data_IF_016337764466
#
_entry.id   IF_016337764466
#
_cell.length_a   1.000
_cell.length_b   1.000
_cell.length_c   1.000
_cell.angle_alpha   90.00
_cell.angle_beta   90.00
_cell.angle_gamma   90.00
#
_symmetry.space_group_name_H-M   'P 1'
#
loop_
_entity.id
_entity.type
_entity.pdbx_description
1 polymer ?
#
# COMPACT_ATOMS: atom_id res chain seq x y z
N UNK A 1 21.83 -2.82 2.32
CA UNK A 1 22.72 -2.30 1.65
C UNK A 1 23.93 -2.16 2.28
N UNK A 2 23.71 -0.69 3.42
CA UNK A 2 25.13 -0.22 3.73
C UNK A 2 26.54 -1.39 4.26
N UNK A 3 25.76 -2.84 4.02
CA UNK A 3 27.25 -3.60 4.43
C UNK A 3 28.09 -4.37 2.58
N UNK A 4 27.17 -3.66 2.20
CA UNK A 4 27.84 -3.19 0.62
C UNK A 4 29.09 -2.68 0.62
N UNK A 5 30.74 -3.37 0.21
CA UNK A 5 32.09 -2.33 0.19
C UNK A 5 31.76 -0.79 -0.35
N UNK A 6 31.62 -0.58 -0.82
CA UNK A 6 31.46 0.51 -1.97
C UNK A 6 29.88 1.02 -2.31
N UNK A 7 30.15 2.42 -2.78
CA UNK A 7 29.03 3.22 -3.88
C UNK A 7 28.48 2.49 -5.26
N UNK A 8 29.84 1.97 -5.85
CA UNK A 8 29.39 1.48 -7.13
C UNK A 8 29.00 0.09 -6.57
N UNK A 9 29.19 -0.53 -5.86
CA UNK A 9 29.42 -2.29 -5.58
C UNK A 9 27.43 -2.09 -5.42
N UNK A 10 27.33 -1.21 -4.76
CA UNK A 10 26.18 -0.46 -4.02
C UNK A 10 24.68 -0.32 -5.58
N UNK A 11 25.60 0.92 -6.18
CA UNK A 11 24.63 0.79 -7.60
C UNK A 11 24.75 -0.34 -8.23
N UNK A 12 25.86 -1.35 -8.88
CA UNK A 12 25.85 -2.43 -9.19
C UNK A 12 24.23 -3.05 -8.97
N UNK A 13 24.11 -3.54 -7.76
CA UNK A 13 23.58 -4.87 -6.66
C UNK A 13 22.12 -3.90 -7.18
N UNK A 14 21.57 -2.56 -6.78
CA UNK A 14 20.40 -1.86 -7.41
C UNK A 14 20.08 -1.71 -8.55
N UNK A 15 20.55 -1.70 -9.59
CA UNK A 15 20.94 -2.29 -11.19
C UNK A 15 20.43 -3.38 -11.48
N UNK A 16 21.15 -4.49 -10.85
CA UNK A 16 20.46 -5.57 -11.06
C UNK A 16 19.19 -6.04 -10.49
N UNK A 17 18.86 -4.83 -9.06
CA UNK A 17 17.40 -5.65 -8.83
C UNK A 17 16.61 -4.95 -9.72
N UNK A 18 16.72 -3.64 -9.91
CA UNK A 18 15.73 -3.16 -10.64
C UNK A 18 15.74 -3.73 -12.12
N UNK A 19 16.80 -4.49 -13.16
CA UNK A 19 16.76 -5.06 -14.42
C UNK A 19 15.75 -6.25 -14.10
N UNK A 20 15.88 -7.04 -12.88
CA UNK A 20 15.13 -8.17 -12.69
C UNK A 20 13.69 -7.86 -12.41
N UNK A 21 14.07 -6.74 -11.63
CA UNK A 21 11.98 -6.40 -11.56
C UNK A 21 11.25 -5.64 -12.89
N UNK A 22 12.12 -5.14 -13.72
CA UNK A 22 11.78 -4.61 -14.43
C UNK A 22 11.69 -4.93 -16.88
N UNK A 23 12.93 -5.84 -16.19
CA UNK A 23 13.18 -6.39 -17.50
C UNK A 23 12.76 -8.00 -17.53
N UNK A 24 12.15 -8.58 -18.39
CA UNK A 24 11.97 -10.11 -19.08
C UNK A 24 13.29 -11.11 -18.67
N UNK A 25 14.49 -10.50 -18.96
CA UNK A 25 15.23 -11.58 -19.46
C UNK A 25 15.97 -11.80 -17.81
N UNK A 26 16.46 -12.82 -17.74
CA UNK A 26 17.43 -13.51 -16.54
C UNK A 26 18.78 -12.60 -16.23
N UNK A 27 18.34 -12.28 -14.95
CA UNK A 27 19.55 -11.20 -13.94
C UNK A 27 20.50 -12.20 -13.70
N UNK A 28 21.58 -11.98 -13.72
CA UNK A 28 22.67 -12.43 -12.49
C UNK A 28 23.37 -10.92 -11.81
N UNK A 29 23.01 -11.81 -10.46
CA UNK A 29 23.53 -10.91 -9.52
C UNK A 29 24.83 -10.08 -10.05
N UNK A 30 25.53 -9.22 -9.23
CA UNK A 30 26.81 -8.65 -9.10
C UNK A 30 27.82 -9.44 -8.85
N UNK A 31 29.19 -9.72 -9.30
CA UNK A 31 30.09 -10.64 -8.96
C UNK A 31 30.48 -10.13 -7.51
N UNK A 32 30.74 -11.14 -6.94
CA UNK A 32 31.49 -11.23 -5.30
C UNK A 32 30.60 -11.58 -4.48
N UNK A 33 31.34 -12.20 -3.51
CA UNK A 33 30.30 -13.06 -2.17
C UNK A 33 29.33 -12.57 -1.53
N UNK A 34 29.38 -11.22 -1.14
CA UNK A 34 28.55 -10.26 -0.49
C UNK A 34 28.02 -10.11 -1.77
N UNK A 35 27.62 -10.22 -2.28
CA UNK A 35 26.36 -9.36 -3.42
C UNK A 35 25.77 -10.75 -3.88
N UNK A 36 26.64 -11.83 -3.68
CA UNK A 36 26.08 -12.78 -4.19
C UNK A 36 24.91 -13.86 -2.96
N UNK A 37 25.79 -13.90 -1.70
CA UNK A 37 24.83 -13.97 -0.70
C UNK A 37 23.42 -13.28 -0.19
N UNK A 38 23.17 -11.79 -0.54
CA UNK A 38 22.53 -10.33 -0.56
C UNK A 38 21.28 -11.27 -1.29
N UNK A 39 21.42 -11.39 -2.91
CA UNK A 39 20.77 -11.71 -3.84
C UNK A 39 19.90 -12.74 -3.61
N UNK A 40 21.07 -14.24 -3.13
CA UNK A 40 20.09 -15.13 -2.88
C UNK A 40 19.26 -15.04 -1.70
N UNK A 41 19.41 -14.09 -0.68
CA UNK A 41 18.50 -13.67 -0.17
C UNK A 41 16.99 -13.37 0.11
N UNK A 42 16.88 -11.98 -1.50
CA UNK A 42 16.23 -11.87 -2.07
C UNK A 42 15.83 -12.08 -2.71
N UNK A 43 15.98 -13.12 -3.71
CA UNK A 43 15.45 -13.71 -4.75
C UNK A 43 14.24 -13.73 -4.86
N UNK A 44 13.81 -14.66 -3.58
CA UNK A 44 12.66 -15.69 -3.84
C UNK A 44 11.77 -13.84 -3.43
N UNK A 45 11.93 -13.24 -2.70
CA UNK A 45 10.87 -11.91 -2.39
C UNK A 45 10.60 -11.04 -3.44
N UNK A 46 11.70 -11.25 -4.66
CA UNK A 46 11.52 -10.49 -5.78
C UNK A 46 10.31 -11.05 -6.63
N UNK A 47 10.78 -12.32 -6.86
CA UNK A 47 9.84 -12.89 -7.92
C UNK A 47 8.53 -13.27 -7.25
N UNK A 48 8.28 -13.34 -6.29
CA UNK A 48 6.50 -13.32 -5.59
C UNK A 48 6.28 -11.85 -6.08
N UNK A 49 7.31 -10.80 -5.35
CA UNK A 49 6.56 -9.61 -6.01
C UNK A 49 6.38 -9.02 -7.43
N UNK A 50 6.91 -9.32 -8.37
CA UNK A 50 6.63 -9.73 -9.80
C UNK A 50 5.87 -10.55 -10.21
N UNK A 51 5.30 -11.79 -9.60
CA UNK A 51 4.37 -12.32 -9.99
C UNK A 51 3.33 -11.70 -9.98
N UNK A 52 3.42 -11.27 -8.18
CA UNK A 52 1.98 -10.40 -7.74
C UNK A 52 1.90 -9.37 -8.48
N UNK A 53 2.65 -8.50 -9.03
CA UNK A 53 2.10 -7.39 -10.06
C UNK A 53 1.48 -7.80 -11.08
N UNK A 54 2.02 -8.68 -11.75
CA UNK A 54 1.47 -9.14 -12.95
C UNK A 54 -0.03 -9.49 -12.87
N UNK A 55 -0.49 -10.19 -11.60
CA UNK A 55 -2.01 -10.34 -11.61
C UNK A 55 -2.46 -9.33 -10.49
N UNK A 56 -2.31 -8.05 -10.48
CA UNK A 56 -2.69 -6.99 -10.00
C UNK A 56 -2.98 -7.09 -8.38
N UNK A 57 -1.79 -7.94 -7.75
CA UNK A 57 -2.00 -8.36 -6.43
C UNK A 57 -0.91 -7.72 -5.23
N UNK A 58 -1.08 -7.62 -4.24
CA UNK A 58 -0.03 -7.41 -3.63
C UNK A 58 0.73 -8.63 -3.36
N UNK A 59 2.28 -8.62 -2.90
CA UNK A 59 2.97 -9.27 -2.58
C UNK A 59 2.60 -9.85 -0.86
N UNK A 60 2.33 -11.03 -0.44
CA UNK A 60 2.22 -11.93 0.87
C UNK A 60 3.29 -11.31 1.53
N UNK A 61 4.53 -11.31 1.13
CA UNK A 61 5.70 -11.29 2.25
C UNK A 61 6.01 -9.68 2.78
N UNK A 62 4.87 -8.59 1.78
CA UNK A 62 5.28 -7.67 1.99
C UNK A 62 4.71 -6.76 3.68
N UNK A 63 5.78 -6.06 4.21
CA UNK A 63 5.84 -6.19 5.48
C UNK A 63 5.34 -4.64 5.83
N UNK A 64 3.43 -4.77 6.05
CA UNK A 64 2.67 -3.66 5.95
C UNK A 64 3.25 -2.43 7.60
N UNK A 65 3.82 -3.11 8.28
CA UNK A 65 4.28 -2.08 9.32
C UNK A 65 5.44 -1.00 8.79
N UNK A 66 6.24 -1.58 8.05
CA UNK A 66 7.53 -1.19 7.27
C UNK A 66 7.16 0.08 6.35
N UNK A 67 7.72 1.66 6.55
CA UNK A 67 7.30 2.30 5.11
C UNK A 67 7.62 2.13 3.89
N UNK A 68 7.02 2.07 3.10
CA UNK A 68 7.29 1.49 1.53
C UNK A 68 6.67 2.63 0.63
N UNK A 69 7.18 2.67 -0.42
CA UNK A 69 7.13 3.19 -1.60
C UNK A 69 6.94 2.35 -3.06
N UNK A 70 5.93 2.61 -4.28
CA UNK A 70 6.08 2.20 -5.26
C UNK A 70 7.36 2.91 -6.48
N UNK A 71 8.50 1.75 -6.66
CA UNK A 71 9.68 2.57 -7.23
C UNK A 71 8.88 2.11 -8.94
N UNK A 72 9.06 3.42 -9.69
CA UNK A 72 8.20 3.25 -10.87
C UNK A 72 9.18 3.03 -11.76
N UNK A 73 8.58 2.72 -13.27
CA UNK A 73 9.60 2.47 -14.12
C UNK A 73 9.97 3.32 -14.84
N UNK A 74 10.15 4.82 -14.46
CA UNK A 74 10.19 6.35 -15.10
C UNK A 74 11.56 6.21 -14.06
N UNK A 75 11.59 5.83 -12.60
CA UNK A 75 13.00 5.73 -12.12
C UNK A 75 14.04 4.71 -12.78
N UNK A 76 13.57 3.48 -12.78
CA UNK A 76 14.59 2.88 -13.68
C UNK A 76 14.65 2.82 -14.76
N UNK A 77 14.49 3.92 -15.48
CA UNK A 77 14.78 4.53 -17.30
C UNK A 77 15.84 5.76 -16.60
N UNK A 78 16.16 6.39 -15.24
CA UNK A 78 17.16 6.95 -15.28
C UNK A 78 18.14 6.28 -14.54
N UNK A 79 18.54 5.21 -13.84
CA UNK A 79 19.31 4.29 -13.65
C UNK A 79 20.29 3.71 -15.08
N UNK A 80 19.57 3.45 -16.10
CA UNK A 80 20.20 3.18 -17.40
C UNK A 80 20.89 4.39 -17.46
N UNK A 81 20.82 5.56 -17.11
CA UNK A 81 21.63 6.18 -18.02
C UNK A 81 22.95 7.16 -17.28
N UNK A 82 22.60 6.92 -16.05
CA UNK A 82 23.70 6.93 -14.55
C UNK A 82 24.93 6.35 -14.27
N UNK A 83 25.98 6.50 -13.93
CA UNK A 83 27.15 5.47 -13.40
C UNK A 83 26.64 5.00 -12.03
N UNK A 84 27.50 4.01 -12.28
CA UNK A 84 27.11 2.78 -10.86
C UNK A 84 26.98 3.83 -9.05
N UNK A 85 28.01 4.04 -9.16
CA UNK A 85 27.79 5.37 -8.01
C UNK A 85 26.65 6.01 -7.83
N UNK A 86 26.67 6.87 -8.81
CA UNK A 86 25.22 7.58 -9.10
C UNK A 86 24.48 7.29 -8.60
N UNK A 87 23.71 5.69 -9.45
CA UNK A 87 22.61 4.91 -8.98
C UNK A 87 22.65 4.75 -7.45
N UNK A 88 23.38 5.08 -7.02
CA UNK A 88 23.40 4.61 -5.51
C UNK A 88 23.07 5.54 -4.60
N UNK A 89 23.84 6.96 -5.01
CA UNK A 89 23.43 8.56 -4.41
C UNK A 89 21.75 8.19 -5.23
N UNK A 90 21.38 8.39 -5.99
CA UNK A 90 19.71 8.00 -6.59
C UNK A 90 18.90 7.81 -5.70
N UNK A 91 19.27 6.76 -5.66
CA UNK A 91 18.07 5.45 -4.77
C UNK A 91 18.48 5.52 -3.78
N UNK A 92 19.31 6.17 -2.91
CA UNK A 92 19.47 6.97 -1.78
C UNK A 92 18.21 8.46 -1.58
N UNK A 93 18.80 9.45 -2.44
CA UNK A 93 18.07 10.09 -2.72
C UNK A 93 16.49 9.95 -2.45
N UNK A 94 16.12 9.24 -3.54
CA UNK A 94 14.48 8.56 -3.71
C UNK A 94 14.10 7.92 -2.45
N UNK A 95 14.94 7.00 -1.71
CA UNK A 95 14.13 6.92 -0.34
C UNK A 95 14.16 7.35 1.15
N UNK A 96 15.37 8.37 0.69
CA UNK A 96 15.52 9.41 2.01
C UNK A 96 13.95 10.22 1.90
N UNK A 97 13.66 11.07 0.59
CA UNK A 97 12.62 11.76 0.19
C UNK A 97 11.48 10.95 0.66
N UNK A 98 11.05 9.57 0.07
CA UNK A 98 9.57 8.98 0.17
C UNK A 98 9.83 8.72 1.73
N UNK A 99 10.24 7.80 2.67
CA UNK A 99 10.86 7.17 3.50
C UNK A 99 10.92 8.01 4.72
N UNK A 100 11.89 8.95 4.83
CA UNK A 100 12.60 9.74 5.94
C UNK A 100 11.96 10.98 5.99
N UNK A 101 11.29 11.22 4.60
CA UNK A 101 10.34 12.12 4.45
C UNK A 101 12.16 13.69 4.00
N UNK A 102 13.26 13.49 4.39
CA UNK A 102 14.19 13.86 4.00
C UNK A 102 14.32 14.76 2.14
N UNK A 103 14.46 16.07 2.32
CA UNK A 103 14.99 16.45 1.02
C UNK A 103 16.73 16.53 1.11
N UNK A 104 16.94 15.65 0.12
CA UNK A 104 18.49 15.21 -0.33
C UNK A 104 19.09 16.87 -0.63
N UNK A 105 20.10 17.06 -0.09
CA UNK A 105 21.55 17.81 -0.34
C UNK A 105 22.87 17.18 -1.50
N UNK A 106 23.33 18.40 -1.39
CA UNK A 106 25.00 17.56 -1.74
C UNK A 106 24.72 16.53 -3.24
N UNK A 107 23.45 16.70 -3.48
CA UNK A 107 23.45 15.55 -4.95
C UNK A 107 24.49 16.08 -6.14
N UNK A 108 25.21 15.66 -6.72
CA UNK A 108 25.61 15.98 -7.87
C UNK A 108 24.64 16.38 -9.27
N UNK A 109 25.20 17.36 -9.78
CA UNK A 109 24.15 18.08 -11.24
C UNK A 109 23.90 16.89 -11.75
N UNK A 110 24.04 15.77 -11.95
CA UNK A 110 23.18 14.71 -12.93
C UNK A 110 22.05 13.83 -12.12
N UNK A 111 22.46 13.93 -10.52
CA UNK A 111 21.55 13.15 -10.06
C UNK A 111 20.21 14.15 -9.43
N UNK A 112 21.03 16.00 -9.30
CA UNK A 112 20.14 16.87 -8.85
C UNK A 112 18.89 17.24 -10.47
N UNK A 113 19.58 16.54 -11.49
CA UNK A 113 18.71 16.69 -12.93
C UNK A 113 17.49 15.43 -12.71
N UNK A 114 18.28 13.92 -12.63
CA UNK A 114 16.85 12.94 -12.45
C UNK A 114 16.48 12.84 -11.34
N UNK A 115 17.23 13.42 -10.17
CA UNK A 115 15.74 13.70 -9.13
C UNK A 115 14.67 14.33 -9.23
N UNK A 116 15.03 15.90 -9.47
CA UNK A 116 14.13 16.99 -9.86
C UNK A 116 12.83 16.35 -11.11
N UNK A 117 13.11 15.48 -12.02
CA UNK A 117 12.32 14.70 -13.05
C UNK A 117 11.62 14.12 -12.24
N UNK A 118 12.02 13.11 -11.06
CA UNK A 118 11.46 12.40 -10.41
C UNK A 118 9.86 13.04 -9.16
N UNK A 119 10.62 13.94 -8.76
CA UNK A 119 10.11 14.81 -7.58
C UNK A 119 8.68 15.20 -7.81
N UNK A 120 8.32 15.45 -9.02
CA UNK A 120 6.97 15.53 -9.22
C UNK A 120 6.16 14.33 -8.76
N UNK A 121 6.47 12.95 -9.50
CA UNK A 121 5.54 12.18 -9.02
C UNK A 121 5.93 11.60 -7.95
N UNK A 122 7.10 12.21 -6.91
CA UNK A 122 7.13 11.13 -5.70
C UNK A 122 6.05 12.71 -4.91
N UNK A 123 6.16 13.61 -5.39
CA UNK A 123 4.89 14.38 -4.26
C UNK A 123 3.64 13.78 -4.57
N UNK A 124 3.31 13.18 -5.72
CA UNK A 124 2.06 12.69 -5.97
C UNK A 124 2.01 11.12 -5.40
N UNK A 125 2.52 10.94 -4.79
CA UNK A 125 2.64 9.79 -4.75
C UNK A 125 2.55 9.89 -2.98
N UNK A 126 3.62 10.62 -2.58
CA UNK A 126 3.38 11.28 -0.88
C UNK A 126 1.82 11.59 -0.64
N UNK A 127 1.39 12.72 -1.45
CA UNK A 127 0.05 13.17 -1.02
C UNK A 127 -1.15 12.11 -1.39
N UNK A 128 -1.23 11.46 -2.70
CA UNK A 128 -1.97 10.52 -2.98
C UNK A 128 -2.10 9.34 -1.37
N UNK A 129 -0.95 8.76 -0.52
CA UNK A 129 -0.69 8.24 1.09
C UNK A 129 -1.07 8.95 1.82
N UNK A 130 -1.23 10.18 2.42
CA UNK A 130 -2.07 11.35 3.04
C UNK A 130 -2.99 11.04 3.21
N UNK A 131 -3.57 11.74 1.95
CA UNK A 131 -4.90 11.46 1.41
C UNK A 131 -5.43 10.22 1.82
N UNK A 132 -5.28 8.92 1.24
CA UNK A 132 -5.50 7.64 1.47
C UNK A 132 -5.87 7.33 2.86
N UNK A 133 -4.84 7.47 3.47
CA UNK A 133 -4.64 7.10 5.30
C UNK A 133 -5.82 8.35 5.69
N UNK A 134 -6.29 9.56 5.43
CA UNK A 134 -7.04 10.31 5.83
C UNK A 134 -8.64 9.97 5.20
N UNK A 135 -8.69 9.78 4.17
CA UNK A 135 -9.79 9.26 3.61
C UNK A 135 -10.67 7.59 4.62
N UNK A 136 -9.69 6.31 4.45
CA UNK A 136 -9.88 5.53 5.02
C UNK A 136 -9.64 5.34 6.80
N UNK A 137 -9.75 6.18 7.25
CA UNK A 137 -9.78 7.24 8.82
C UNK A 137 -11.44 7.30 8.88
N UNK A 138 -11.75 8.51 7.93
CA UNK A 138 -12.85 9.48 7.70
C UNK A 138 -13.87 7.66 7.66
N UNK A 139 -13.49 7.41 7.43
CA UNK A 139 -14.40 6.41 6.56
C UNK A 139 -15.08 5.18 7.72
N UNK A 140 -14.11 4.75 8.30
CA UNK A 140 -14.26 4.16 9.40
C UNK A 140 -14.73 4.67 11.05
N UNK A 141 -14.44 5.85 10.93
CA UNK A 141 -14.85 6.87 11.97
C UNK A 141 -16.58 7.25 11.91
N UNK A 142 -17.11 7.72 10.53
CA UNK A 142 -18.36 7.99 10.18
C UNK A 142 -19.41 6.27 10.11
N UNK A 143 -18.90 5.22 9.66
CA UNK A 143 -19.77 4.18 9.78
C UNK A 143 -19.35 3.53 11.38
N UNK A 144 -18.59 3.87 12.43
CA UNK A 144 -18.33 3.23 13.71
C UNK A 144 -19.49 4.15 14.33
N UNK A 145 -19.69 5.83 14.07
CA UNK A 145 -20.25 7.21 14.50
C UNK A 145 -21.93 6.43 14.51
N UNK A 146 -22.26 6.12 13.23
CA UNK A 146 -23.80 5.89 12.37
C UNK A 146 -24.14 4.36 12.92
N UNK A 147 -23.01 3.12 13.35
CA UNK A 147 -23.68 2.29 13.72
C UNK A 147 -23.68 2.42 15.42
N UNK A 148 -22.82 3.08 16.13
CA UNK A 148 -23.29 3.68 17.40
C UNK A 148 -24.70 3.89 17.71
N UNK A 149 -24.84 4.96 17.40
CA UNK A 149 -25.71 5.62 16.55
C UNK A 149 -27.31 4.59 16.72
N UNK A 150 -27.07 3.64 15.39
CA UNK A 150 -28.06 3.05 15.42
C UNK A 150 -28.46 1.79 16.42
N UNK A 151 -27.85 1.40 16.85
CA UNK A 151 -27.61 0.85 18.28
C UNK A 151 -28.21 0.86 18.79
N UNK A 152 -28.07 2.57 19.42
CA UNK A 152 -28.56 3.05 20.54
C UNK A 152 -29.89 3.46 20.15
N UNK A 153 -30.39 3.37 18.58
CA UNK A 153 -31.57 4.20 18.99
C UNK A 153 -32.74 2.24 18.78
N UNK A 154 -32.22 1.30 18.58
CA UNK A 154 -32.58 0.00 18.80
C UNK A 154 -32.10 -0.60 19.76
N UNK A 155 -32.20 -0.57 21.36
CA UNK A 155 -31.37 -1.21 21.88
C UNK A 155 -31.93 -3.09 22.05
N UNK A 156 -33.26 -2.88 21.51
CA UNK A 156 -32.97 -4.60 21.53
C UNK A 156 -32.65 -5.29 20.44
N UNK A 157 -31.63 -4.41 19.54
CA UNK A 157 -30.70 -5.40 18.35
C UNK A 157 -29.28 -5.62 18.97
N UNK A 158 -29.10 -6.85 18.78
CA UNK A 158 -27.59 -7.18 19.90
C UNK A 158 -26.48 -7.09 18.58
N UNK A 159 -25.58 -6.72 18.93
CA UNK A 159 -23.90 -6.36 17.83
C UNK A 159 -23.40 -7.83 17.83
N UNK A 160 -23.95 -8.94 17.18
CA UNK A 160 -23.52 -10.01 17.24
C UNK A 160 -22.45 -10.35 15.69
N UNK A 161 -21.85 -8.61 15.44
CA UNK A 161 -20.86 -9.03 14.22
C UNK A 161 -19.26 -9.84 14.65
N UNK A 162 -19.00 -10.79 14.45
CA UNK A 162 -17.71 -11.27 14.42
C UNK A 162 -17.01 -11.43 13.07
N UNK A 163 -15.68 -11.19 13.51
CA UNK A 163 -15.06 -11.59 12.18
C UNK A 163 -15.08 -10.82 10.84
N UNK A 164 -15.50 -11.88 9.91
CA UNK A 164 -15.31 -11.50 8.13
C UNK A 164 -16.90 -10.69 8.63
N UNK A 165 -17.86 -10.57 9.49
CA UNK A 165 -19.04 -10.18 9.34
C UNK A 165 -19.68 -8.87 9.73
N UNK A 166 -17.86 -8.57 10.15
CA UNK A 166 -17.94 -7.27 10.22
C UNK A 166 -17.72 -6.01 8.84
N UNK A 167 -17.66 -6.70 7.72
CA UNK A 167 -17.89 -6.01 6.45
C UNK A 167 -19.28 -6.11 6.25
N UNK A 168 -20.29 -6.42 6.78
CA UNK A 168 -21.40 -6.06 6.27
C UNK A 168 -21.82 -4.87 6.51
N UNK A 169 -21.24 -4.11 7.44
CA UNK A 169 -21.20 -2.70 7.99
C UNK A 169 -21.04 -1.58 6.68
N UNK A 170 -20.36 -2.30 5.94
CA UNK A 170 -19.86 -1.26 4.65
C UNK A 170 -20.65 -0.82 3.68
N UNK A 171 -20.52 0.32 3.24
CA UNK A 171 -21.48 0.73 2.47
C UNK A 171 -22.99 0.71 2.91
N UNK A 172 -23.67 0.62 3.97
CA UNK A 172 -24.77 0.48 4.36
C UNK A 172 -25.48 1.61 5.10
N UNK A 173 -26.63 2.14 4.92
CA UNK A 173 -26.85 3.40 5.09
C UNK A 173 -27.84 3.06 6.78
N UNK A 174 -27.77 3.15 7.63
CA UNK A 174 -27.94 3.12 8.75
C UNK A 174 -29.04 4.01 9.42
N UNK A 175 -29.52 5.02 8.24
CA UNK A 175 -30.79 6.07 8.71
C UNK A 175 -31.85 5.31 8.28
N UNK A 176 -31.76 5.04 6.66
CA UNK A 176 -32.60 4.47 5.86
C UNK A 176 -32.87 3.30 6.60
N UNK A 177 -32.29 2.09 6.82
CA UNK A 177 -32.71 0.77 7.67
C UNK A 177 -33.25 1.16 9.08
N UNK A 178 -32.92 2.26 9.55
CA UNK A 178 -33.75 2.65 10.86
C UNK A 178 -35.70 2.83 10.66
N UNK A 179 -35.58 3.56 9.45
CA UNK A 179 -37.05 3.47 9.13
C UNK A 179 -37.50 2.45 8.65
N UNK A 180 -36.66 1.84 8.17
CA UNK A 180 -37.71 0.55 7.35
C UNK A 180 -37.80 -0.45 8.18
N UNK A 181 -36.69 -0.71 9.14
CA UNK A 181 -36.99 -1.14 10.40
C UNK A 181 -38.56 -1.24 10.99
N UNK A 182 -38.64 0.18 11.81
CA UNK A 182 -39.81 0.56 12.29
C UNK A 182 -41.00 0.38 11.49
N UNK A 183 -41.04 0.53 10.00
CA UNK A 183 -41.97 0.20 8.99
C UNK A 183 -42.65 -1.20 8.84
N UNK A 184 -41.56 -2.08 9.26
CA UNK A 184 -41.76 -3.76 8.68
C UNK A 184 -42.18 -4.31 10.10
N UNK A 185 -43.36 -4.67 9.97
CA UNK A 185 -44.01 -5.81 11.20
C UNK A 185 -42.76 -7.38 11.13
N UNK A 186 -42.38 -7.80 9.94
CA UNK A 186 -41.77 -8.88 9.96
C UNK A 186 -40.02 -8.69 10.59
N UNK A 187 -39.55 -7.29 10.65
CA UNK A 187 -38.22 -6.66 11.23
C UNK A 187 -38.26 -6.26 12.50
N UNK A 188 -39.16 -5.49 13.01
CA UNK A 188 -39.22 -4.43 13.86
C UNK A 188 -38.83 -5.77 15.19
N UNK A 189 -38.94 -6.86 15.11
CA UNK A 189 -38.64 -7.49 16.40
C UNK A 189 -37.42 -8.24 16.38
N UNK A 190 -36.89 -8.17 15.19
CA UNK A 190 -35.16 -8.82 14.89
C UNK A 190 -34.41 -8.25 15.78
N UNK A 191 -33.71 -9.10 16.65
CA UNK A 191 -32.87 -8.66 17.66
C UNK A 191 -31.18 -9.33 17.11
N UNK A 192 -31.03 -10.28 16.05
CA UNK A 192 -29.85 -9.99 15.42
C UNK A 192 -28.96 -8.91 14.47
N UNK A 193 -28.09 -8.33 14.67
CA UNK A 193 -27.44 -7.04 13.97
C UNK A 193 -27.43 -7.94 12.44
N UNK A 194 -26.29 -9.45 12.52
CA UNK A 194 -26.09 -10.17 11.85
C UNK A 194 -27.44 -10.48 10.51
N UNK A 195 -28.25 -10.63 10.94
CA UNK A 195 -29.30 -11.00 10.43
C UNK A 195 -29.79 -9.68 9.60
N UNK A 196 -30.51 -8.96 10.32
CA UNK A 196 -30.54 -7.96 9.69
C UNK A 196 -29.59 -6.98 8.34
N UNK A 197 -28.21 -7.03 8.83
CA UNK A 197 -27.58 -6.96 7.61
C UNK A 197 -27.34 -7.83 6.75
N UNK A 198 -27.23 -9.00 6.74
CA UNK A 198 -27.51 -10.19 6.07
C UNK A 198 -28.79 -10.09 4.88
N UNK A 199 -29.88 -9.65 5.19
CA UNK A 199 -31.04 -9.30 4.70
C UNK A 199 -30.93 -7.37 3.78
N UNK A 200 -30.18 -6.34 3.91
CA UNK A 200 -30.37 -5.18 4.04
C UNK A 200 -31.14 -4.90 2.87
N UNK A 201 -30.72 -5.63 1.74
CA UNK A 201 -31.07 -5.24 0.42
C UNK A 201 -33.00 -5.64 0.40
N UNK A 202 -32.71 -6.68 0.70
CA UNK A 202 -34.19 -7.18 1.20
C UNK A 202 -35.26 -5.63 2.11
N UNK A 203 -34.49 -5.49 2.99
CA UNK A 203 -35.42 -4.84 3.69
C UNK A 203 -35.72 -3.06 3.59
N UNK A 204 -34.29 -2.77 2.41
CA UNK A 204 -34.57 -1.41 2.12
C UNK A 204 -35.62 -1.23 0.63
N UNK A 205 -35.55 -2.51 0.15
CA UNK A 205 -36.46 -2.50 -1.22
C UNK A 205 -38.24 -3.04 -0.77
N UNK A 206 -38.59 -3.03 0.55
CA UNK A 206 -40.29 -3.55 1.06
C UNK A 206 -40.48 -1.98 1.94
#
# INVERSE_FOLDING_TARGET
MEMLDDDATRGQFMKAICRFMFEEEPVKPPKGNKSEYFWENIIDVMTESKEAEKIGKRPKRLNMKMKHFTFQYAYYKAILLITDEEIWQYVKAIYGYMVDGVEPTDLSNNIALYFGLAKRKLDISKTRSVVGKHGGKLRKQTAEITLKQFLSAHPHIRNNLYGNAVELVKGKDFSVLSDKLKASPKWANEQSLYKILSHYDEIISS
#
